data_IF_964424820824
#
_entry.id   IF_964424820824
#
_cell.length_a   1.000
_cell.length_b   1.000
_cell.length_c   1.000
_cell.angle_alpha   90.00
_cell.angle_beta   90.00
_cell.angle_gamma   90.00
#
_symmetry.space_group_name_H-M   'P 1'
#
loop_
_entity.id
_entity.type
_entity.pdbx_description
1 polymer ?
#
# COMPACT_ATOMS: atom_id res chain seq x y z
N UNK A 1 -5.79 -35.48 7.35
CA UNK A 1 -6.93 -36.11 6.60
C UNK A 1 -6.82 -37.96 6.55
N UNK A 2 -5.62 -38.38 6.04
CA UNK A 2 -5.57 -39.73 5.98
C UNK A 2 -5.47 -40.54 7.39
N UNK A 3 -4.59 -40.12 8.49
CA UNK A 3 -4.23 -40.70 9.88
C UNK A 3 -5.41 -40.46 10.30
N UNK A 4 -6.17 -39.42 10.31
CA UNK A 4 -7.18 -39.67 11.31
C UNK A 4 -8.85 -40.24 10.27
N UNK A 5 -8.89 -40.20 9.37
CA UNK A 5 -9.78 -41.30 8.67
C UNK A 5 -9.01 -42.61 9.34
N UNK A 6 -7.98 -42.82 9.11
CA UNK A 6 -7.69 -44.79 9.37
C UNK A 6 -7.96 -44.74 11.23
N UNK A 7 -7.93 -43.88 12.01
CA UNK A 7 -8.15 -43.59 13.20
C UNK A 7 -10.00 -43.80 13.55
N UNK A 8 -10.46 -42.92 12.92
CA UNK A 8 -11.71 -43.13 13.10
C UNK A 8 -12.52 -44.69 12.15
N UNK A 9 -12.09 -45.13 11.18
CA UNK A 9 -12.32 -46.35 10.94
C UNK A 9 -11.75 -47.72 12.02
N UNK A 10 -10.67 -47.53 12.61
CA UNK A 10 -10.43 -48.05 13.55
C UNK A 10 -11.05 -48.71 14.74
N UNK A 11 -11.64 -47.10 15.55
CA UNK A 11 -12.61 -47.09 16.57
C UNK A 11 -13.96 -47.53 16.28
N UNK A 12 -14.33 -47.36 14.78
CA UNK A 12 -16.05 -47.73 14.37
C UNK A 12 -16.15 -49.18 14.13
N UNK A 13 -14.72 -49.64 13.84
CA UNK A 13 -14.47 -51.34 13.75
C UNK A 13 -13.66 -52.18 14.24
N UNK A 14 -13.50 -52.53 15.56
CA UNK A 14 -12.90 -52.99 16.30
C UNK A 14 -11.93 -54.08 16.32
N UNK A 15 -12.65 -54.77 15.56
CA UNK A 15 -12.21 -56.00 14.98
C UNK A 15 -11.17 -56.12 14.16
N UNK A 16 -10.97 -54.33 13.14
CA UNK A 16 -9.74 -54.26 11.96
C UNK A 16 -8.63 -53.46 12.89
N UNK A 17 -8.95 -53.39 14.04
CA UNK A 17 -7.74 -52.33 14.39
C UNK A 17 -7.18 -52.86 16.09
N UNK A 18 -5.54 -53.31 15.51
CA UNK A 18 -4.86 -53.22 16.38
C UNK A 18 -4.36 -52.61 17.33
N UNK A 19 -4.69 -52.48 18.58
CA UNK A 19 -4.31 -50.69 19.72
C UNK A 19 -2.98 -50.60 19.23
N UNK A 20 -1.74 -50.95 19.03
CA UNK A 20 -0.46 -51.03 18.34
C UNK A 20 -0.70 -50.35 17.27
N UNK A 21 -1.22 -50.17 16.35
CA UNK A 21 -1.94 -49.89 15.15
C UNK A 21 -2.67 -47.88 14.86
N UNK A 22 -3.11 -47.93 15.82
CA UNK A 22 -4.42 -47.00 16.23
C UNK A 22 -3.09 -46.11 17.26
N UNK A 23 -2.61 -46.59 18.06
CA UNK A 23 -1.29 -45.61 18.66
C UNK A 23 -0.40 -45.07 17.87
N UNK A 24 0.34 -45.76 16.99
CA UNK A 24 1.08 -45.74 16.04
C UNK A 24 0.66 -44.38 14.58
N UNK A 25 -0.84 -44.59 14.63
CA UNK A 25 -1.10 -43.22 13.85
C UNK A 25 -1.41 -42.69 14.17
N UNK A 26 -1.95 -42.16 15.86
CA UNK A 26 -2.40 -41.46 16.56
C UNK A 26 -0.73 -40.20 16.59
N UNK A 27 0.34 -41.41 17.00
CA UNK A 27 1.26 -40.46 17.12
C UNK A 27 1.60 -39.41 15.68
N UNK A 28 1.31 -40.06 14.80
CA UNK A 28 1.64 -39.51 13.43
C UNK A 28 0.93 -38.02 13.34
N UNK A 29 -0.65 -38.76 13.39
CA UNK A 29 -1.11 -37.18 13.50
C UNK A 29 -1.11 -36.43 14.02
N UNK A 30 -0.69 -36.72 15.43
CA UNK A 30 -0.03 -35.66 16.12
C UNK A 30 1.20 -34.70 15.89
N UNK A 31 2.63 -35.76 15.43
CA UNK A 31 3.16 -35.70 14.89
C UNK A 31 3.11 -34.05 13.72
N UNK A 32 2.11 -34.45 12.66
CA UNK A 32 1.51 -33.48 11.50
C UNK A 32 0.66 -32.81 11.72
N UNK A 33 0.34 -32.42 12.95
CA UNK A 33 -0.52 -30.88 13.44
C UNK A 33 0.25 -30.34 14.47
N UNK A 34 0.96 -30.72 14.56
CA UNK A 34 2.59 -30.25 15.80
C UNK A 34 3.25 -29.38 14.29
N UNK A 35 3.67 -30.12 13.08
CA UNK A 35 4.20 -29.54 12.10
C UNK A 35 3.16 -28.28 11.48
N UNK A 36 1.97 -28.36 10.85
CA UNK A 36 1.29 -28.12 10.23
C UNK A 36 1.00 -26.35 11.25
N UNK A 37 1.29 -26.26 12.85
CA UNK A 37 1.35 -25.26 13.74
C UNK A 37 2.47 -24.71 14.09
N UNK A 38 3.71 -25.50 14.08
CA UNK A 38 5.20 -25.29 14.20
C UNK A 38 6.25 -26.48 13.63
N UNK A 39 6.26 -25.84 12.47
CA UNK A 39 7.61 -26.74 11.75
C UNK A 39 8.77 -26.74 12.12
N UNK A 40 8.97 -25.79 13.32
CA UNK A 40 10.28 -25.44 13.84
C UNK A 40 10.47 -25.79 15.45
N UNK A 41 9.52 -26.82 15.98
CA UNK A 41 8.93 -27.42 17.35
C UNK A 41 10.42 -27.92 17.38
N UNK A 42 11.10 -27.79 18.82
CA UNK A 42 12.36 -28.23 19.16
C UNK A 42 12.26 -30.08 19.53
N UNK A 43 13.09 -30.92 19.29
CA UNK A 43 13.27 -32.37 19.85
C UNK A 43 12.50 -33.33 18.07
N UNK A 44 12.19 -32.05 17.37
CA UNK A 44 10.93 -32.73 15.89
C UNK A 44 12.37 -32.41 14.76
N UNK A 45 12.20 -33.35 13.73
CA UNK A 45 12.44 -33.06 12.08
C UNK A 45 11.30 -32.04 11.48
N UNK A 46 11.94 -31.30 11.23
CA UNK A 46 11.24 -30.02 10.44
C UNK A 46 10.62 -30.66 9.06
N UNK A 47 9.84 -30.64 8.72
CA UNK A 47 8.86 -31.17 7.48
C UNK A 47 9.02 -30.17 5.88
N UNK A 48 9.90 -30.88 5.02
CA UNK A 48 10.40 -29.93 4.02
C UNK A 48 9.88 -30.73 2.49
N UNK A 49 10.58 -29.95 1.54
CA UNK A 49 10.03 -30.24 0.43
C UNK A 49 11.93 -31.03 0.04
N UNK A 50 11.43 -32.14 -1.49
CA UNK A 50 13.14 -32.87 -1.48
C UNK A 50 14.23 -31.96 -1.72
N UNK A 51 13.49 -30.59 -2.36
CA UNK A 51 14.86 -29.47 -2.55
C UNK A 51 15.60 -29.37 -1.07
N UNK A 52 14.98 -29.71 0.18
CA UNK A 52 15.34 -29.42 1.16
C UNK A 52 14.75 -27.85 2.35
N UNK A 53 13.90 -27.53 1.33
CA UNK A 53 13.19 -25.99 1.84
C UNK A 53 11.87 -26.38 2.79
N UNK A 54 11.87 -26.37 3.82
CA UNK A 54 10.68 -26.73 4.66
C UNK A 54 9.58 -26.01 4.74
N UNK A 55 8.38 -26.70 5.19
CA UNK A 55 7.18 -26.39 4.51
C UNK A 55 6.94 -24.78 5.42
N UNK A 56 6.19 -24.07 4.92
CA UNK A 56 5.58 -22.72 5.87
C UNK A 56 4.62 -23.42 6.72
N UNK A 57 4.55 -23.34 7.96
CA UNK A 57 3.51 -23.85 9.16
C UNK A 57 2.69 -22.27 9.28
N UNK A 58 1.56 -22.28 10.75
CA UNK A 58 0.92 -21.15 10.88
C UNK A 58 1.48 -20.12 11.42
N UNK A 59 2.63 -21.01 12.65
CA UNK A 59 3.81 -20.16 13.60
C UNK A 59 4.25 -18.94 12.19
N UNK A 60 5.63 -20.08 11.40
CA UNK A 60 6.19 -18.76 10.26
C UNK A 60 5.11 -17.81 9.67
N UNK A 61 3.56 -18.00 9.29
CA UNK A 61 3.58 -17.17 8.70
C UNK A 61 2.98 -15.79 9.30
N UNK A 62 2.66 -16.16 10.72
CA UNK A 62 2.77 -14.80 11.58
C UNK A 62 3.46 -14.18 11.83
N UNK A 63 4.52 -14.63 12.96
CA UNK A 63 5.90 -14.12 13.22
C UNK A 63 6.91 -13.87 12.75
N UNK A 64 7.12 -14.36 11.39
CA UNK A 64 8.47 -14.10 10.72
C UNK A 64 8.35 -12.56 10.33
N UNK A 65 9.61 -12.36 9.63
CA UNK A 65 9.92 -10.74 9.48
C UNK A 65 9.17 -10.77 7.65
N UNK A 66 8.26 -11.74 7.17
CA UNK A 66 7.63 -11.54 6.09
C UNK A 66 6.25 -11.84 6.52
N UNK A 67 5.84 -12.43 7.88
CA UNK A 67 4.70 -13.19 8.38
C UNK A 67 3.76 -11.95 8.44
N UNK A 68 2.28 -12.48 8.66
CA UNK A 68 1.42 -11.04 9.06
C UNK A 68 1.48 -10.23 9.34
N UNK A 69 2.08 -10.56 11.43
CA UNK A 69 1.95 -9.46 12.10
C UNK A 69 3.07 -8.10 11.50
N UNK A 70 3.96 -8.86 11.39
CA UNK A 70 5.90 -7.52 11.81
C UNK A 70 4.97 -7.16 9.72
N UNK A 71 4.58 -7.90 8.46
CA UNK A 71 4.76 -7.54 7.27
C UNK A 71 3.53 -6.81 6.70
N UNK A 72 2.58 -7.01 7.44
CA UNK A 72 1.15 -6.10 7.20
C UNK A 72 0.04 -5.43 8.23
N UNK A 73 0.44 -5.79 9.41
CA UNK A 73 0.07 -5.21 10.68
C UNK A 73 1.34 -4.14 11.39
N UNK A 74 2.29 -4.09 11.29
CA UNK A 74 3.16 -3.16 11.69
C UNK A 74 3.49 -2.53 10.95
N UNK A 75 3.68 -2.72 9.44
CA UNK A 75 3.61 -2.29 8.38
C UNK A 75 3.00 -2.65 7.12
N UNK A 76 2.22 -1.66 6.43
CA UNK A 76 1.71 -2.15 5.29
C UNK A 76 2.37 -1.34 4.18
N UNK A 77 2.11 -1.66 2.73
CA UNK A 77 1.90 -0.85 1.40
C UNK A 77 0.62 0.34 1.09
N UNK A 78 0.28 1.62 1.30
CA UNK A 78 -0.45 2.40 1.17
C UNK A 78 -1.01 2.79 -0.66
N UNK A 79 -1.77 2.98 -0.80
CA UNK A 79 -2.27 3.54 -1.78
C UNK A 79 -2.20 5.48 -2.01
N UNK A 80 -2.51 5.81 -2.98
CA UNK A 80 -2.21 7.30 -3.14
C UNK A 80 -1.00 7.98 -2.49
N UNK A 81 0.15 7.60 -2.89
CA UNK A 81 1.82 7.51 -2.60
C UNK A 81 2.44 8.07 -3.92
N UNK A 82 3.26 8.60 -4.04
CA UNK A 82 4.42 8.93 -5.10
C UNK A 82 5.46 8.88 -4.74
N UNK A 83 7.08 8.15 -5.44
CA UNK A 83 8.09 8.41 -4.55
C UNK A 83 8.59 9.34 -5.41
N UNK A 84 9.85 10.19 -5.55
CA UNK A 84 11.01 10.75 -6.69
C UNK A 84 11.85 11.05 -5.99
N UNK A 85 13.27 11.41 -7.01
CA UNK A 85 13.91 12.07 -6.28
C UNK A 85 13.80 13.46 -5.48
N UNK A 86 13.91 14.17 -4.32
CA UNK A 86 14.61 15.22 -3.85
C UNK A 86 15.25 16.43 -4.45
N UNK A 87 15.06 17.47 -4.62
CA UNK A 87 16.04 18.90 -4.90
C UNK A 87 15.80 20.20 -4.05
N UNK A 88 16.30 20.69 -3.53
CA UNK A 88 16.05 22.04 -2.97
C UNK A 88 16.20 23.22 -3.71
N UNK A 89 14.92 23.67 -3.27
CA UNK A 89 14.49 24.87 -3.76
C UNK A 89 14.43 26.28 -2.70
N UNK A 90 15.18 27.50 -3.04
CA UNK A 90 15.25 28.29 -1.78
C UNK A 90 13.85 29.59 -2.18
N UNK A 91 13.42 28.91 -3.66
CA UNK A 91 11.92 29.96 -3.90
C UNK A 91 10.97 29.11 -3.15
N UNK A 92 10.39 28.20 -2.46
CA UNK A 92 8.98 27.69 -1.67
C UNK A 92 9.78 28.07 -0.41
N UNK A 93 8.09 28.31 0.19
CA UNK A 93 8.15 28.34 1.80
C UNK A 93 8.58 27.61 2.33
N UNK A 94 9.48 27.44 3.94
CA UNK A 94 9.19 25.96 4.48
C UNK A 94 8.16 25.57 4.80
N UNK A 95 7.24 25.53 4.49
CA UNK A 95 5.77 24.56 4.75
C UNK A 95 5.26 24.51 3.44
N UNK A 96 6.07 24.73 2.12
CA UNK A 96 5.88 23.90 0.70
C UNK A 96 6.15 22.69 0.05
N UNK A 97 5.66 22.20 -0.44
CA UNK A 97 6.27 21.06 -1.03
C UNK A 97 5.95 21.49 -2.71
N UNK A 98 7.14 21.43 -3.84
CA UNK A 98 7.34 21.47 -4.78
C UNK A 98 7.03 19.90 -5.79
N UNK A 99 5.44 19.63 -6.24
CA UNK A 99 5.29 18.37 -6.56
C UNK A 99 4.86 18.80 -8.13
N UNK A 100 6.07 17.50 -9.23
CA UNK A 100 5.55 17.69 -10.06
C UNK A 100 4.17 17.41 -10.51
N UNK A 101 3.88 17.87 -11.62
CA UNK A 101 2.95 18.02 -12.49
C UNK A 101 2.44 16.27 -12.91
N UNK A 102 3.19 15.72 -13.45
CA UNK A 102 2.64 14.34 -13.60
C UNK A 102 2.26 13.59 -12.32
N UNK A 103 2.91 14.09 -11.16
CA UNK A 103 2.59 13.30 -9.61
C UNK A 103 1.22 14.35 -9.69
N UNK A 104 0.63 15.25 -9.57
CA UNK A 104 0.14 16.04 -8.94
C UNK A 104 -1.44 15.44 -10.41
N UNK A 105 -1.44 14.83 -10.99
CA UNK A 105 -2.48 14.83 -12.45
C UNK A 105 -2.82 13.03 -11.63
N UNK A 106 -1.72 12.14 -11.19
CA UNK A 106 -1.84 10.89 -10.47
C UNK A 106 -2.42 10.53 -9.45
N UNK A 107 -1.74 11.27 -8.94
CA UNK A 107 -2.68 11.28 -7.19
C UNK A 107 -3.66 11.91 -6.97
N UNK A 108 -5.06 12.12 -6.95
CA UNK A 108 -6.11 12.38 -6.42
C UNK A 108 -6.79 12.65 -5.20
N UNK A 109 -7.35 13.71 -5.06
CA UNK A 109 -7.93 13.66 -3.36
C UNK A 109 -9.96 13.82 -3.63
N UNK A 110 -10.14 12.71 -3.23
CA UNK A 110 -11.43 12.76 -3.39
C UNK A 110 -12.20 14.08 -2.81
N UNK A 111 -13.11 14.17 -3.33
CA UNK A 111 -14.04 15.60 -2.89
C UNK A 111 -15.68 15.37 -2.81
N UNK A 112 -16.61 15.55 -2.04
CA UNK A 112 -17.81 15.28 -1.43
C UNK A 112 -18.24 16.36 -2.97
N UNK A 113 -19.27 15.80 -3.82
CA UNK A 113 -19.91 16.96 -4.18
C UNK A 113 -21.60 17.54 -3.65
N UNK A 114 -21.48 18.88 -3.15
CA UNK A 114 -21.99 19.79 -2.67
C UNK A 114 -22.77 20.78 -3.57
N UNK A 115 -24.30 20.96 -3.33
CA UNK A 115 -24.79 22.35 -4.28
C UNK A 115 -23.62 22.96 -4.61
N UNK A 116 -22.83 23.95 -3.36
CA UNK A 116 -21.97 24.65 -3.65
C UNK A 116 -21.22 24.74 -4.29
N UNK A 117 -20.46 23.80 -4.18
CA UNK A 117 -18.80 22.68 -5.25
C UNK A 117 -19.52 22.26 -6.32
N UNK A 118 -21.09 21.77 -7.00
CA UNK A 118 -20.88 21.30 -8.27
C UNK A 118 -20.38 21.86 -9.09
N UNK A 119 -20.78 23.46 -9.21
CA UNK A 119 -20.62 24.11 -11.22
C UNK A 119 -18.85 24.05 -10.79
N UNK A 120 -18.04 23.65 -10.01
CA UNK A 120 -17.07 23.67 -10.09
C UNK A 120 -16.56 21.94 -10.27
N UNK A 121 -16.66 21.08 -9.62
CA UNK A 121 -16.57 19.71 -10.36
C UNK A 121 -16.97 19.27 -11.68
N UNK A 122 -17.87 19.72 -11.72
CA UNK A 122 -18.34 19.41 -13.24
C UNK A 122 -17.29 20.42 -14.00
N UNK A 123 -16.58 21.49 -14.08
CA UNK A 123 -15.66 21.92 -14.80
C UNK A 123 -14.44 20.82 -14.98
N UNK A 124 -13.75 20.23 -13.33
CA UNK A 124 -12.88 19.50 -13.71
C UNK A 124 -13.39 18.45 -13.98
N UNK A 125 -14.35 17.38 -14.17
CA UNK A 125 -14.86 16.22 -14.89
C UNK A 125 -14.62 16.31 -16.17
N UNK A 126 -15.41 17.46 -16.59
CA UNK A 126 -15.17 17.92 -17.91
C UNK A 126 -13.65 18.31 -18.78
N UNK A 127 -12.78 18.51 -18.31
CA UNK A 127 -11.63 18.42 -18.15
C UNK A 127 -10.38 17.15 -18.36
N UNK A 128 -11.11 16.53 -17.66
CA UNK A 128 -10.62 15.34 -17.52
C UNK A 128 -9.39 14.82 -16.98
N UNK A 129 -9.13 13.77 -17.39
CA UNK A 129 -7.57 13.28 -16.39
C UNK A 129 -6.27 14.10 -17.15
N UNK A 130 -6.73 14.15 -18.52
CA UNK A 130 -5.15 15.05 -19.52
C UNK A 130 -4.99 16.27 -19.28
N UNK A 131 -5.87 17.17 -19.06
CA UNK A 131 -5.88 18.47 -18.64
C UNK A 131 -5.57 19.06 -17.03
N UNK A 132 -4.90 19.76 -16.83
CA UNK A 132 -5.01 19.96 -15.50
C UNK A 132 -5.07 21.17 -15.40
N UNK A 133 -5.86 21.88 -14.59
CA UNK A 133 -6.71 21.27 -13.48
C UNK A 133 -7.86 20.19 -13.81
N UNK A 134 -8.04 18.78 -13.23
CA UNK A 134 -8.42 18.00 -14.11
C UNK A 134 -9.13 16.76 -12.84
N UNK A 135 -10.08 16.10 -13.00
CA UNK A 135 -10.21 14.93 -12.55
C UNK A 135 -9.84 13.66 -13.41
N UNK A 136 -9.81 12.53 -12.56
CA UNK A 136 -9.67 10.84 -12.87
C UNK A 136 -10.75 9.98 -12.98
N UNK A 137 -11.21 10.31 -11.49
CA UNK A 137 -12.84 9.10 -11.56
C UNK A 137 -13.70 10.32 -10.56
N UNK A 138 -14.91 9.56 -11.24
CA UNK A 138 -16.15 9.64 -10.12
C UNK A 138 -16.65 8.36 -9.60
N UNK A 139 -16.82 8.52 -8.29
CA UNK A 139 -17.82 7.43 -7.61
C UNK A 139 -19.16 7.83 -7.68
N UNK A 140 -19.93 7.58 -7.68
CA UNK A 140 -21.29 7.48 -7.54
C UNK A 140 -21.30 7.14 -5.92
N UNK A 141 -23.08 7.62 -5.35
CA UNK A 141 -23.29 7.28 -4.34
C UNK A 141 -23.76 5.84 -4.12
N UNK A 142 -24.13 5.23 -5.63
CA UNK A 142 -24.06 3.88 -4.99
C UNK A 142 -22.65 2.57 -5.19
N UNK A 143 -21.93 3.71 -4.95
CA UNK A 143 -20.44 2.85 -5.19
C UNK A 143 -19.80 2.41 -6.31
N UNK A 144 -20.75 2.56 -7.27
CA UNK A 144 -19.90 2.97 -8.92
C UNK A 144 -18.95 3.57 -8.80
N UNK A 145 -17.64 2.69 -9.16
CA UNK A 145 -16.87 3.60 -9.79
C UNK A 145 -16.59 3.89 -11.58
N UNK A 146 -16.51 5.17 -12.39
CA UNK A 146 -16.19 5.55 -13.09
C UNK A 146 -15.31 6.48 -13.50
N UNK A 147 -14.18 5.61 -15.11
CA UNK A 147 -13.43 6.19 -15.07
C UNK A 147 -13.19 7.55 -15.92
N UNK A 148 -13.02 8.47 -15.69
CA UNK A 148 -13.55 9.62 -16.58
C UNK A 148 -12.41 9.93 -18.11
N UNK A 149 -11.47 8.95 -18.24
CA UNK A 149 -10.51 8.39 -19.50
C UNK A 149 -11.79 7.57 -20.84
N UNK A 150 -12.68 6.87 -20.35
CA UNK A 150 -13.27 6.15 -20.86
C UNK A 150 -14.49 6.61 -21.39
N UNK A 151 -15.33 7.62 -20.77
CA UNK A 151 -16.45 7.64 -20.42
C UNK A 151 -16.64 9.21 -21.12
N UNK A 152 -17.82 9.84 -22.13
CA UNK A 152 -18.06 10.85 -22.54
C UNK A 152 -18.42 11.83 -21.27
N UNK A 153 -17.60 13.30 -20.84
CA UNK A 153 -17.58 13.92 -19.87
C UNK A 153 -18.57 14.69 -19.85
N UNK A 154 -19.33 15.02 -21.23
CA UNK A 154 -20.26 16.16 -21.68
C UNK A 154 -21.64 15.72 -20.83
N UNK A 155 -21.75 14.41 -20.96
CA UNK A 155 -22.88 13.60 -20.55
C UNK A 155 -23.32 13.63 -19.21
N UNK A 156 -21.94 13.65 -18.40
CA UNK A 156 -21.82 13.04 -16.71
C UNK A 156 -22.91 14.44 -16.31
N UNK A 157 -23.63 13.76 -15.35
CA UNK A 157 -24.58 15.24 -14.67
C UNK A 157 -24.20 15.01 -12.82
N UNK A 158 -23.50 15.48 -12.50
CA UNK A 158 -23.13 15.42 -10.80
C UNK A 158 -24.22 15.72 -9.60
N UNK A 159 -24.41 14.50 -9.20
CA UNK A 159 -25.76 14.52 -8.20
C UNK A 159 -24.93 14.93 -6.96
N UNK A 160 -25.63 15.23 -5.95
CA UNK A 160 -24.89 15.84 -4.48
C UNK A 160 -24.73 13.94 -3.66
N UNK A 161 -23.79 13.86 -3.16
CA UNK A 161 -23.15 12.55 -2.63
C UNK A 161 -22.00 12.07 -3.51
N UNK A 162 -22.44 12.32 -4.66
CA UNK A 162 -21.21 11.56 -5.54
C UNK A 162 -19.63 11.91 -4.98
N UNK A 163 -18.41 11.13 -5.42
CA UNK A 163 -17.34 11.84 -5.09
C UNK A 163 -16.50 11.95 -6.32
N UNK A 164 -15.76 12.99 -6.51
CA UNK A 164 -14.96 13.02 -7.78
C UNK A 164 -13.51 13.22 -7.08
N UNK A 165 -12.59 12.66 -7.70
CA UNK A 165 -11.31 12.11 -7.70
C UNK A 165 -10.52 13.43 -8.42
N UNK A 166 -10.51 14.73 -7.88
CA UNK A 166 -9.82 15.28 -8.54
C UNK A 166 -7.76 15.24 -8.67
N UNK A 167 -7.39 16.16 -9.32
CA UNK A 167 -6.02 16.33 -8.96
C UNK A 167 -5.60 17.29 -8.26
N UNK A 168 -4.70 16.43 -7.25
CA UNK A 168 -3.66 17.29 -6.73
C UNK A 168 -4.14 19.13 -6.91
N UNK A 169 -3.77 19.57 -6.35
CA UNK A 169 -3.92 21.29 -6.78
C UNK A 169 -2.85 22.16 -5.57
N UNK A 170 -2.61 23.34 -5.86
CA UNK A 170 -2.02 24.08 -4.81
C UNK A 170 -2.68 24.47 -3.77
N UNK A 171 -2.29 24.24 -2.62
CA UNK A 171 -2.96 24.45 -1.13
C UNK A 171 -2.91 22.81 -0.73
N UNK A 172 -3.16 22.50 -1.06
CA UNK A 172 -3.46 20.75 -0.67
C UNK A 172 -2.30 20.38 0.68
N UNK A 173 -2.81 19.70 1.48
CA UNK A 173 -2.01 19.08 2.54
C UNK A 173 -1.64 17.99 2.24
N UNK A 174 -0.10 17.59 2.07
CA UNK A 174 0.26 15.94 1.57
C UNK A 174 1.55 16.02 2.92
N UNK A 175 1.57 14.74 3.39
CA UNK A 175 2.11 13.96 3.95
C UNK A 175 3.41 13.81 3.60
N UNK A 176 4.68 14.35 3.66
CA UNK A 176 5.80 14.06 3.08
C UNK A 176 6.85 13.38 3.98
N UNK A 177 7.54 12.19 3.50
CA UNK A 177 8.19 11.16 4.15
C UNK A 177 9.74 11.59 3.53
N UNK A 178 11.12 10.69 4.23
CA UNK A 178 12.26 10.65 3.66
C UNK A 178 12.56 9.29 4.53
N UNK A 179 12.80 8.26 3.86
CA UNK A 179 13.23 7.21 4.67
C UNK A 179 14.99 7.04 4.67
N UNK A 180 15.74 6.45 5.47
CA UNK A 180 15.11 6.16 6.91
C UNK A 180 14.30 7.25 7.88
N UNK A 181 13.17 6.30 8.37
CA UNK A 181 12.32 7.05 9.19
C UNK A 181 12.70 7.06 10.60
N UNK A 182 13.95 7.66 11.28
CA UNK A 182 14.60 7.54 12.52
C UNK A 182 13.41 8.20 13.79
N UNK A 183 13.10 9.44 13.17
CA UNK A 183 12.28 10.13 14.42
C UNK A 183 10.97 10.90 13.70
N UNK A 184 9.95 11.53 14.66
CA UNK A 184 9.07 12.21 14.21
C UNK A 184 8.86 12.75 12.74
N UNK A 185 9.88 13.69 13.44
CA UNK A 185 10.78 14.93 12.00
C UNK A 185 10.57 14.22 10.60
N UNK A 186 10.77 12.81 10.63
CA UNK A 186 11.31 12.40 9.18
C UNK A 186 9.70 12.35 8.62
N UNK A 187 8.85 12.69 9.00
CA UNK A 187 7.46 12.16 8.33
C UNK A 187 6.83 14.03 8.56
N UNK A 188 6.56 14.85 7.63
CA UNK A 188 5.79 16.19 8.14
C UNK A 188 5.00 16.09 7.07
N UNK A 189 3.79 17.12 7.56
CA UNK A 189 2.91 17.74 6.41
C UNK A 189 3.17 19.21 5.97
N UNK A 190 3.44 19.38 4.49
CA UNK A 190 3.12 20.43 3.55
C UNK A 190 2.00 20.96 2.85
N UNK A 191 2.03 22.14 2.33
CA UNK A 191 1.41 22.37 1.59
C UNK A 191 2.09 22.16 -0.25
N UNK A 192 0.90 21.81 -0.83
CA UNK A 192 1.93 21.43 -2.14
C UNK A 192 1.74 22.78 -3.04
N UNK A 193 2.47 22.82 -3.73
CA UNK A 193 2.70 23.55 -4.89
C UNK A 193 3.04 23.14 -6.30
N UNK A 194 2.15 23.00 -7.39
CA UNK A 194 2.34 21.92 -8.35
C UNK A 194 3.23 22.57 -9.38
N UNK A 195 4.08 21.83 -9.52
CA UNK A 195 5.60 22.60 -10.09
C UNK A 195 5.50 22.15 -11.83
N UNK A 196 5.26 23.43 -12.79
CA UNK A 196 4.86 22.84 -14.22
C UNK A 196 5.97 22.13 -15.11
N UNK A 197 7.31 22.69 -14.40
CA UNK A 197 8.22 21.76 -14.92
C UNK A 197 9.54 21.48 -14.13
N UNK A 198 10.20 19.81 -14.47
CA UNK A 198 10.64 18.92 -13.89
C UNK A 198 9.64 17.95 -12.96
N UNK A 199 10.54 16.63 -12.75
CA UNK A 199 10.32 15.68 -12.31
C UNK A 199 10.50 15.48 -10.85
N UNK A 200 11.13 16.23 -10.33
CA UNK A 200 11.46 15.87 -8.75
C UNK A 200 10.55 16.69 -7.69
N UNK A 201 10.56 16.22 -6.64
CA UNK A 201 9.86 16.69 -5.38
C UNK A 201 11.05 17.94 -5.13
N UNK A 202 10.16 19.48 -5.04
CA UNK A 202 11.42 20.40 -4.05
C UNK A 202 10.54 20.69 -2.70
N UNK A 203 11.86 21.10 -2.07
CA UNK A 203 11.01 21.63 -0.75
C UNK A 203 12.73 22.80 -0.54
N UNK A 204 12.36 23.48 0.88
CA UNK A 204 13.07 24.48 1.13
C UNK A 204 14.23 24.13 1.57
N UNK A 205 15.80 24.00 1.44
CA UNK A 205 16.79 23.91 2.25
C UNK A 205 16.85 23.96 3.49
N UNK A 206 16.17 24.66 3.83
CA UNK A 206 16.20 25.20 5.80
C UNK A 206 15.46 23.49 6.21
N UNK A 207 14.67 22.77 5.35
CA UNK A 207 13.87 21.72 5.84
C UNK A 207 14.74 20.24 5.93
N UNK A 208 15.81 20.39 5.16
CA UNK A 208 16.97 19.19 5.08
C UNK A 208 17.20 18.51 6.58
N UNK A 209 17.85 19.68 7.40
CA UNK A 209 17.63 18.60 8.55
C UNK A 209 16.90 17.64 9.55
N UNK A 210 15.26 17.71 9.75
CA UNK A 210 14.92 17.66 10.21
C UNK A 210 14.52 16.06 9.35
N UNK A 211 15.01 15.90 7.89
CA UNK A 211 14.81 15.04 6.91
C UNK A 211 15.95 13.61 7.24
N UNK A 212 16.60 14.66 7.81
CA UNK A 212 18.19 13.83 7.17
C UNK A 212 18.75 14.18 5.57
N UNK A 213 17.81 14.96 4.85
CA UNK A 213 18.43 14.99 3.89
C UNK A 213 19.81 15.58 3.26
N UNK A 214 20.66 14.74 1.88
CA UNK A 214 21.97 15.53 1.91
C UNK A 214 21.28 15.71 -0.04
N UNK A 215 21.55 16.33 -0.21
CA UNK A 215 21.36 17.03 -2.14
C UNK A 215 23.21 16.46 -2.38
N UNK A 216 23.44 15.43 -2.60
CA UNK A 216 24.74 14.50 -3.78
C UNK A 216 25.09 15.93 -5.00
N UNK A 217 26.15 16.37 -4.53
CA UNK A 217 26.58 17.32 -5.83
C UNK A 217 26.74 16.47 -7.21
N UNK A 218 26.38 15.70 -7.00
CA UNK A 218 26.36 14.20 -8.19
C UNK A 218 25.02 14.48 -8.93
N UNK A 219 23.80 15.03 -8.41
CA UNK A 219 22.52 15.04 -8.91
C UNK A 219 22.58 16.49 -9.78
N UNK A 220 23.10 17.14 -9.33
CA UNK A 220 22.81 18.72 -10.05
C UNK A 220 24.05 18.76 -11.14
N UNK A 221 24.65 17.87 -11.66
CA UNK A 221 25.64 18.01 -13.07
C UNK A 221 24.72 17.69 -13.71
N UNK A 222 23.43 17.19 -14.25
CA UNK A 222 22.65 16.27 -14.99
C UNK A 222 21.77 17.40 -15.51
N UNK A 223 21.65 18.32 -15.56
CA UNK A 223 20.95 19.45 -15.67
C UNK A 223 21.71 21.03 -16.22
N UNK A 224 22.72 20.62 -17.10
CA UNK A 224 23.13 21.34 -18.12
C UNK A 224 23.84 20.63 -19.21
N UNK A 225 22.86 20.36 -20.16
CA UNK A 225 23.26 19.74 -21.84
C UNK A 225 21.99 20.02 -22.21
#
# INVERSE_FOLDING_TARGET
>A
LKYNNIIKDAIANPTNGSPKIIEKNYLLLQYYVTMLSNNKASGTSPLGQNSGRTFQCISSRLNTKNGRVRGNLMGKRVDFSARSVITGDPNLSITQLGVPMKIAKNITRPMLVNERNRGYLTRLVQNGPDVYPGANRLERKNGDQISLRYVDRESLVLEPGDKVHRHMMDGDYVLFNRQPSLHKMSMMCHEVKVMKKGDTFRFNVGVTNPYNADFDKHLCRKQGD
#
